data_IF_699514953369
#
_entry.id   IF_699514953369
#
_cell.length_a   1.000
_cell.length_b   1.000
_cell.length_c   1.000
_cell.angle_alpha   90.00
_cell.angle_beta   90.00
_cell.angle_gamma   90.00
#
_symmetry.space_group_name_H-M   'P 1'
#
loop_
_entity.id
_entity.type
_entity.pdbx_description
1 polymer ?
#
# COMPACT_ATOMS: atom_id res chain seq x y z
N UNK A 1 -10.31 14.01 14.88
CA UNK A 1 -8.54 13.77 14.09
C UNK A 1 -8.89 12.39 12.76
N UNK A 2 -8.33 11.12 13.93
CA UNK A 2 -8.13 9.87 13.50
C UNK A 2 -9.92 9.53 12.97
N UNK A 3 -10.86 10.02 13.63
CA UNK A 3 -12.18 9.18 13.36
C UNK A 3 -13.02 9.82 12.40
N UNK A 4 -12.35 11.17 12.18
CA UNK A 4 -12.91 11.97 11.23
C UNK A 4 -12.10 12.91 10.12
N UNK A 5 -11.23 11.77 9.90
CA UNK A 5 -10.45 12.11 9.03
C UNK A 5 -10.58 11.20 7.60
N UNK A 6 -11.28 11.75 6.65
CA UNK A 6 -11.31 10.51 5.68
C UNK A 6 -10.14 9.47 4.70
N UNK A 7 -9.33 10.32 4.91
CA UNK A 7 -7.62 9.54 4.50
C UNK A 7 -6.66 10.08 5.45
N UNK A 8 -6.59 8.79 6.26
CA UNK A 8 -5.26 8.58 6.78
C UNK A 8 -4.49 8.38 6.45
N UNK A 9 -2.97 9.00 7.04
CA UNK A 9 -1.58 8.45 6.42
C UNK A 9 -1.36 7.01 6.37
N UNK A 10 -2.69 5.58 6.23
CA UNK A 10 -2.08 4.34 6.72
C UNK A 10 -1.49 3.68 5.27
N UNK A 11 -1.90 4.58 4.47
CA UNK A 11 -1.28 4.55 2.30
C UNK A 11 0.31 4.35 3.30
N UNK A 12 0.86 5.26 3.30
CA UNK A 12 2.48 4.79 3.97
C UNK A 12 2.72 3.67 4.23
N UNK A 13 1.83 3.22 5.35
CA UNK A 13 1.88 1.79 5.77
C UNK A 13 1.93 0.86 5.32
N UNK A 14 1.12 1.12 4.43
CA UNK A 14 0.52 -0.27 3.69
C UNK A 14 1.80 -0.14 2.45
N UNK A 15 2.36 0.73 1.99
CA UNK A 15 3.80 0.51 0.86
C UNK A 15 4.63 0.30 1.47
N UNK A 16 5.13 0.56 2.78
CA UNK A 16 6.14 -0.39 3.51
C UNK A 16 5.97 -1.73 3.89
N UNK A 17 4.72 -2.14 4.31
CA UNK A 17 4.31 -3.98 4.34
C UNK A 17 4.80 -4.36 3.38
N UNK A 18 3.86 -3.88 1.97
CA UNK A 18 4.21 -4.61 0.62
C UNK A 18 5.87 -4.27 0.29
N UNK A 19 6.44 -3.11 0.10
CA UNK A 19 8.04 -3.38 0.03
C UNK A 19 8.70 -4.15 0.67
N UNK A 20 8.53 -4.43 1.94
CA UNK A 20 9.33 -5.16 2.71
C UNK A 20 9.19 -7.03 2.76
N UNK A 21 7.47 -7.04 3.04
CA UNK A 21 7.22 -8.35 3.19
C UNK A 21 6.18 -8.62 2.15
N UNK A 22 5.59 -8.35 1.02
CA UNK A 22 4.90 -8.63 0.16
C UNK A 22 3.68 -9.07 0.70
N UNK A 23 2.94 -7.64 1.46
CA UNK A 23 2.02 -8.31 1.85
C UNK A 23 0.59 -7.52 0.94
N UNK A 24 0.45 -7.41 0.26
CA UNK A 24 -0.27 -6.39 -0.74
C UNK A 24 -1.03 -5.01 -0.13
N UNK A 25 -1.85 -4.53 -0.94
CA UNK A 25 -2.93 -3.82 -0.74
C UNK A 25 -4.03 -3.42 -1.29
N UNK A 26 -4.96 -2.49 -0.90
CA UNK A 26 -6.13 -2.44 -1.66
C UNK A 26 -6.23 -1.06 -2.14
N UNK A 27 -6.69 -0.63 -3.28
CA UNK A 27 -6.69 0.16 -3.75
C UNK A 27 -8.12 1.02 -3.91
N UNK A 28 -7.96 2.41 -3.84
CA UNK A 28 -9.62 3.06 -3.65
C UNK A 28 -10.33 3.22 -5.01
N UNK A 29 -10.02 2.92 -6.21
CA UNK A 29 -9.87 2.79 -7.83
C UNK A 29 -9.95 1.66 -8.41
N UNK A 30 -10.15 0.79 -7.64
CA UNK A 30 -10.05 -0.78 -8.24
C UNK A 30 -10.13 -1.74 -7.23
N UNK A 31 -11.09 -2.73 -7.30
CA UNK A 31 -11.04 -3.86 -6.03
C UNK A 31 -10.10 -4.84 -6.23
N UNK A 32 -9.79 -5.59 -5.28
CA UNK A 32 -8.67 -6.43 -4.62
C UNK A 32 -7.34 -5.86 -4.32
N UNK A 33 -6.90 -7.60 -4.26
CA UNK A 33 -5.20 -7.46 -3.64
C UNK A 33 -4.28 -6.95 -4.19
N UNK A 34 -3.37 -5.83 -4.57
CA UNK A 34 -2.34 -5.31 -5.54
C UNK A 34 -0.87 -5.55 -4.70
N UNK A 35 0.38 -6.27 -5.26
CA UNK A 35 1.64 -5.64 -4.96
C UNK A 35 2.40 -4.86 -5.90
N UNK A 36 2.75 -4.19 -5.59
CA UNK A 36 3.84 -3.48 -5.91
C UNK A 36 5.33 -4.26 -6.32
N UNK A 37 5.68 -4.38 -7.57
CA UNK A 37 7.34 -4.90 -7.92
C UNK A 37 8.33 -3.60 -7.48
N UNK A 38 8.36 -3.20 -6.54
CA UNK A 38 9.25 -1.99 -5.51
C UNK A 38 10.32 -1.76 -6.25
N UNK A 39 11.43 -2.87 -6.42
CA UNK A 39 12.51 -3.21 -7.03
C UNK A 39 12.72 -3.65 -8.43
N UNK A 40 12.27 -3.36 -9.03
CA UNK A 40 12.27 -3.54 -10.41
C UNK A 40 14.10 -4.05 -10.87
N UNK A 41 14.18 -5.51 -11.17
CA UNK A 41 15.41 -6.06 -11.22
C UNK A 41 16.61 -5.71 -11.28
N UNK A 42 17.23 -4.89 -10.46
CA UNK A 42 18.60 -4.08 -10.41
C UNK A 42 19.67 -5.39 -10.34
N UNK A 43 19.60 -5.83 -11.91
CA UNK A 43 20.64 -6.75 -11.91
C UNK A 43 21.57 -5.50 -13.33
#
# INVERSE_FOLDING_TARGET
DAYTNDKMPVNLIQAQRDLFGAHTYERIDKPGPFHTEWVGNIL
#
